data_IF_848461990427
#
_entry.id   IF_848461990427
#
_cell.length_a   1.000
_cell.length_b   1.000
_cell.length_c   1.000
_cell.angle_alpha   90.00
_cell.angle_beta   90.00
_cell.angle_gamma   90.00
#
_symmetry.space_group_name_H-M   'P 1'
#
loop_
_entity.id
_entity.type
_entity.pdbx_description
1 polymer ?
#
# COMPACT_ATOMS: atom_id res chain seq x y z
N UNK A 1 -25.91 -25.14 -43.46
CA UNK A 1 -26.04 -24.89 -41.94
C UNK A 1 -24.63 -24.35 -42.05
N UNK A 2 -23.32 -24.48 -43.33
CA UNK A 2 -22.50 -24.19 -43.06
C UNK A 2 -22.15 -22.38 -43.15
N UNK A 3 -22.78 -22.04 -43.99
CA UNK A 3 -23.04 -20.65 -43.98
C UNK A 3 -23.17 -19.68 -42.77
N UNK A 4 -24.16 -20.76 -42.15
CA UNK A 4 -24.56 -20.12 -40.87
C UNK A 4 -23.23 -20.00 -39.87
N UNK A 5 -22.63 -21.01 -39.72
CA UNK A 5 -21.27 -21.24 -39.02
C UNK A 5 -20.14 -20.43 -39.26
N UNK A 6 -20.03 -20.46 -40.31
CA UNK A 6 -18.62 -19.40 -40.64
C UNK A 6 -19.28 -17.63 -40.57
N UNK A 7 -20.62 -17.39 -40.90
CA UNK A 7 -20.93 -16.04 -40.11
C UNK A 7 -20.68 -15.79 -38.47
N UNK A 8 -21.16 -17.00 -37.90
CA UNK A 8 -21.32 -16.54 -36.30
C UNK A 8 -19.50 -16.75 -36.03
N UNK A 9 -18.27 -17.32 -36.87
CA UNK A 9 -17.22 -17.48 -36.54
C UNK A 9 -16.48 -16.35 -36.87
N UNK A 10 -16.74 -15.23 -37.93
CA UNK A 10 -16.19 -14.03 -38.55
C UNK A 10 -16.69 -12.92 -37.57
N UNK A 11 -18.00 -13.24 -37.21
CA UNK A 11 -18.29 -12.07 -35.82
C UNK A 11 -18.11 -12.36 -34.61
N UNK A 12 -17.61 -13.73 -34.32
CA UNK A 12 -16.90 -13.42 -32.72
C UNK A 12 -15.44 -13.17 -33.02
N UNK A 13 -14.83 -13.43 -34.16
CA UNK A 13 -13.32 -13.17 -34.51
C UNK A 13 -13.92 -11.85 -34.33
N UNK A 14 -14.14 -10.90 -35.27
CA UNK A 14 -14.60 -9.48 -34.85
C UNK A 14 -14.51 -9.19 -34.10
N UNK A 15 -15.74 -9.46 -33.03
CA UNK A 15 -15.91 -8.68 -31.70
C UNK A 15 -14.73 -9.60 -30.60
N UNK A 16 -13.80 -10.25 -30.84
CA UNK A 16 -12.48 -10.32 -29.78
C UNK A 16 -11.26 -9.51 -30.10
N UNK A 17 -11.49 -9.01 -31.84
CA UNK A 17 -10.53 -7.53 -32.01
C UNK A 17 -10.39 -6.79 -31.33
N UNK A 18 -11.77 -6.06 -31.45
CA UNK A 18 -12.83 -4.87 -30.86
C UNK A 18 -12.22 -5.12 -29.64
N UNK A 19 -12.58 -6.26 -28.58
CA UNK A 19 -12.50 -6.41 -27.19
C UNK A 19 -10.68 -6.41 -26.74
N UNK A 20 -9.81 -7.14 -27.50
CA UNK A 20 -8.26 -6.89 -27.36
C UNK A 20 -8.22 -5.63 -27.60
N UNK A 21 -8.52 -5.13 -28.68
CA UNK A 21 -8.20 -3.58 -28.93
C UNK A 21 -8.56 -2.79 -27.83
N UNK A 22 -9.69 -2.66 -27.48
CA UNK A 22 -10.36 -2.04 -26.10
C UNK A 22 -9.69 -2.48 -24.66
N UNK A 23 -9.16 -3.47 -24.60
CA UNK A 23 -8.25 -4.08 -22.94
C UNK A 23 -6.79 -3.23 -23.68
N UNK A 24 -6.19 -2.95 -24.58
CA UNK A 24 -4.89 -2.89 -24.51
C UNK A 24 -4.70 -1.13 -24.57
N UNK A 25 -5.97 -0.62 -25.16
CA UNK A 25 -6.47 1.02 -24.91
C UNK A 25 -6.20 1.18 -23.65
N UNK A 26 -7.11 0.24 -23.53
CA UNK A 26 -7.38 0.94 -21.73
C UNK A 26 -6.57 -0.34 -20.85
N UNK A 27 -5.80 -0.42 -21.15
CA UNK A 27 -4.90 -1.58 -20.01
C UNK A 27 -4.14 -1.11 -18.98
N UNK A 28 -4.20 0.56 -18.90
CA UNK A 28 -3.52 1.24 -17.43
C UNK A 28 -4.96 1.45 -16.67
N UNK A 29 -5.73 2.02 -17.21
CA UNK A 29 -7.13 1.95 -16.31
C UNK A 29 -7.77 0.57 -15.85
N UNK A 30 -7.49 -0.66 -16.83
CA UNK A 30 -7.98 -1.78 -16.02
C UNK A 30 -6.92 -2.76 -15.03
N UNK A 31 -5.40 -2.15 -15.09
CA UNK A 31 -4.63 -2.65 -14.42
C UNK A 31 -4.69 -1.87 -12.93
N UNK A 32 -4.96 -0.67 -12.50
CA UNK A 32 -5.71 0.31 -11.22
C UNK A 32 -6.74 -0.15 -11.12
N UNK A 33 -7.70 -0.26 -12.22
CA UNK A 33 -8.96 -1.19 -11.08
C UNK A 33 -8.61 -2.21 -10.58
N UNK A 34 -7.90 -3.58 -11.00
CA UNK A 34 -7.57 -4.65 -10.72
C UNK A 34 -7.11 -4.13 -8.96
N UNK A 35 -6.27 -3.04 -9.23
CA UNK A 35 -5.37 -2.45 -7.91
C UNK A 35 -6.42 -1.96 -6.81
N UNK A 36 -7.08 -1.31 -7.16
CA UNK A 36 -8.43 -1.06 -6.44
C UNK A 36 -9.15 -2.34 -5.62
N UNK A 37 -9.32 -3.45 -6.49
CA UNK A 37 -9.91 -4.66 -6.30
C UNK A 37 -9.43 -5.29 -5.28
N UNK A 38 -7.58 -5.41 -5.25
CA UNK A 38 -7.19 -5.66 -4.59
C UNK A 38 -6.63 -4.72 -3.51
N UNK A 39 -6.58 -3.88 -3.52
CA UNK A 39 -5.92 -2.43 -2.72
C UNK A 39 -5.85 -3.07 -0.94
N UNK A 40 -7.56 -3.52 0.18
CA UNK A 40 -7.15 -4.49 0.75
C UNK A 40 -6.60 -5.98 0.91
N UNK A 41 -6.59 -6.30 0.26
CA UNK A 41 -5.93 -8.06 -0.13
C UNK A 41 -4.92 -8.09 1.15
N UNK A 42 -5.62 -8.66 2.20
CA UNK A 42 -4.72 -9.14 3.50
C UNK A 42 -2.98 -9.46 2.76
N UNK A 43 -3.30 -10.16 1.80
CA UNK A 43 -1.63 -10.64 1.98
C UNK A 43 -1.02 -9.62 0.56
N UNK A 44 -1.09 -8.79 0.63
CA UNK A 44 -0.81 -7.79 -0.03
C UNK A 44 -0.76 -5.99 0.37
N UNK A 45 -1.86 -6.09 1.49
CA UNK A 45 -1.65 -4.95 1.93
C UNK A 45 -1.07 -3.62 2.60
N UNK A 46 0.20 -4.42 3.43
CA UNK A 46 1.79 -3.57 3.36
C UNK A 46 2.46 -2.99 1.83
N UNK A 47 2.73 -4.29 1.03
CA UNK A 47 3.13 -3.40 -0.29
C UNK A 47 2.05 -2.61 -0.92
N UNK A 48 0.56 -3.15 -0.84
CA UNK A 48 0.15 -1.67 -1.69
C UNK A 48 0.13 -0.22 -1.18
N UNK A 49 0.05 -0.10 0.47
CA UNK A 49 0.46 1.19 0.99
C UNK A 49 1.29 1.57 0.63
N UNK A 50 2.64 1.09 0.93
CA UNK A 50 3.96 1.22 1.32
C UNK A 50 4.13 1.54 -0.46
N UNK A 51 3.53 1.25 -1.63
CA UNK A 51 3.88 1.96 -3.06
C UNK A 51 2.64 2.19 -3.85
N UNK A 52 2.19 3.27 -2.82
CA UNK A 52 0.88 3.89 -3.51
C UNK A 52 1.33 4.83 -4.72
N UNK A 53 2.24 5.57 -4.83
CA UNK A 53 2.74 6.02 -5.92
C UNK A 53 3.01 5.96 -7.23
N UNK A 54 3.12 4.25 -7.68
CA UNK A 54 3.27 3.38 -8.57
C UNK A 54 2.03 2.95 -8.93
N UNK A 55 0.75 2.64 -7.98
CA UNK A 55 -0.55 2.56 -7.69
C UNK A 55 -1.42 3.14 -8.43
N UNK A 56 -1.77 4.14 -7.77
CA UNK A 56 -2.58 5.43 -8.01
C UNK A 56 -2.10 6.58 -8.79
N UNK A 57 -2.93 7.62 -9.35
CA UNK A 57 -2.09 9.07 -9.53
C UNK A 57 -2.37 9.97 -8.48
N UNK A 58 -1.24 10.59 -8.17
CA UNK A 58 -0.88 11.62 -7.25
C UNK A 58 -0.30 12.48 -7.67
N UNK A 59 -0.09 13.44 -6.55
CA UNK A 59 0.39 14.55 -6.95
C UNK A 59 1.06 14.86 -5.99
N UNK A 60 2.88 15.01 -6.30
CA UNK A 60 3.97 15.39 -4.52
C UNK A 60 3.34 16.67 -4.34
N UNK A 61 3.35 16.36 -2.71
CA UNK A 61 3.58 17.50 -1.62
C UNK A 61 4.79 18.19 -1.56
N UNK A 62 5.23 18.90 -2.32
CA UNK A 62 6.90 19.21 -2.35
C UNK A 62 6.99 20.16 -0.83
N UNK A 63 7.34 19.44 0.01
CA UNK A 63 7.40 20.70 1.23
C UNK A 63 8.64 21.76 1.32
N UNK A 64 8.37 22.90 1.87
CA UNK A 64 9.36 23.99 2.14
C UNK A 64 10.87 23.33 2.72
N UNK A 65 11.74 22.76 1.95
CA UNK A 65 12.90 22.07 3.10
C UNK A 65 14.04 22.84 3.00
N UNK A 66 13.98 24.19 2.66
CA UNK A 66 15.58 24.56 2.30
C UNK A 66 15.95 24.22 4.03
N UNK A 67 15.42 24.16 5.15
CA UNK A 67 15.98 24.33 6.22
C UNK A 67 14.83 23.10 7.25
N UNK A 68 14.88 22.02 7.50
CA UNK A 68 13.23 21.43 8.05
C UNK A 68 14.19 21.13 9.44
N UNK A 69 13.31 21.18 10.32
CA UNK A 69 13.76 21.17 11.38
C UNK A 69 13.92 19.82 12.59
N UNK A 70 15.18 19.32 12.04
CA UNK A 70 15.44 18.06 12.57
C UNK A 70 14.79 17.57 13.97
N UNK A 71 14.46 16.47 14.78
CA UNK A 71 13.88 16.35 15.98
C UNK A 71 15.00 15.59 16.52
N UNK A 72 15.14 16.72 17.68
CA UNK A 72 16.20 16.15 18.81
C UNK A 72 16.08 14.53 19.27
N UNK A 73 17.04 13.65 19.63
CA UNK A 73 16.89 12.43 19.60
C UNK A 73 17.49 12.18 21.52
N UNK A 74 16.38 11.42 22.26
CA UNK A 74 16.55 11.22 23.43
C UNK A 74 16.25 9.80 24.17
N UNK A 75 16.72 8.97 24.01
CA UNK A 75 16.55 7.70 23.93
C UNK A 75 15.84 7.24 25.12
N UNK A 76 14.57 6.45 25.27
CA UNK A 76 14.01 5.50 26.63
C UNK A 76 13.73 4.33 26.11
N UNK A 77 13.69 3.51 27.37
CA UNK A 77 13.48 1.86 27.00
C UNK A 77 12.17 1.79 27.07
N UNK A 78 11.55 1.07 25.77
CA UNK A 78 10.19 1.21 25.72
C UNK A 78 9.58 0.07 26.60
N UNK A 79 8.67 -0.37 27.37
CA UNK A 79 8.04 -1.36 27.70
C UNK A 79 7.45 -2.42 27.44
N UNK A 80 7.98 -3.91 27.37
CA UNK A 80 7.72 -5.00 26.86
C UNK A 80 6.42 -5.02 26.78
N UNK A 81 5.22 -5.12 28.01
CA UNK A 81 3.91 -4.76 27.52
C UNK A 81 3.26 -3.78 28.36
N UNK A 82 2.08 -3.47 28.37
CA UNK A 82 0.96 -2.61 28.42
C UNK A 82 -0.23 -2.86 29.19
N UNK A 83 -1.06 -2.22 29.81
CA UNK A 83 -2.31 -2.59 29.89
C UNK A 83 -3.07 -1.65 29.05
N UNK A 84 -4.03 -1.87 28.43
CA UNK A 84 -5.12 -1.11 27.07
C UNK A 84 -6.75 -1.92 27.74
N UNK A 85 -7.79 -1.01 28.10
CA UNK A 85 -8.72 -0.86 29.14
C UNK A 85 -8.53 -2.47 29.56
N UNK A 86 -7.99 -2.68 30.84
CA UNK A 86 -7.63 -3.72 31.33
C UNK A 86 -6.97 -5.20 31.32
N UNK A 87 -6.68 -5.14 29.93
CA UNK A 87 -6.01 -6.38 29.41
C UNK A 87 -4.68 -6.10 28.87
N UNK A 88 -3.43 -7.02 29.62
CA UNK A 88 -2.57 -6.77 29.57
C UNK A 88 -2.27 -7.48 28.19
N UNK A 89 -0.95 -6.56 27.31
CA UNK A 89 -0.59 -7.29 25.92
C UNK A 89 0.78 -6.94 26.09
N UNK A 90 1.44 -7.49 25.05
CA UNK A 90 3.03 -7.44 24.76
C UNK A 90 3.25 -6.59 23.67
N UNK A 91 4.01 -5.57 23.20
CA UNK A 91 4.28 -4.45 22.59
C UNK A 91 4.51 -5.60 21.36
N UNK A 92 5.26 -6.90 21.46
CA UNK A 92 5.60 -7.41 20.01
C UNK A 92 4.64 -8.23 19.67
N UNK A 93 3.58 -8.48 20.11
CA UNK A 93 2.35 -9.80 19.71
C UNK A 93 1.20 -8.16 19.14
N UNK A 94 1.20 -7.16 19.42
CA UNK A 94 0.23 -5.93 18.88
C UNK A 94 0.84 -5.21 18.21
N UNK A 95 2.07 -5.54 17.51
CA UNK A 95 3.07 -5.01 16.12
C UNK A 95 2.64 -6.03 15.31
N UNK A 96 2.89 -7.59 15.75
CA UNK A 96 3.16 -8.30 14.30
C UNK A 96 1.28 -8.92 14.11
N UNK A 97 0.42 -8.25 15.16
CA UNK A 97 -1.31 -8.49 15.40
C UNK A 97 -1.73 -7.33 13.71
N UNK A 98 -1.23 -6.65 13.96
CA UNK A 98 -1.75 -5.17 13.78
C UNK A 98 -0.57 -5.23 12.52
N UNK A 99 0.47 -5.92 12.11
CA UNK A 99 1.37 -5.76 10.82
C UNK A 99 2.19 -4.00 11.01
N UNK A 100 2.40 -3.62 11.58
CA UNK A 100 2.81 -2.17 12.18
C UNK A 100 3.91 -2.55 11.36
N UNK A 101 3.82 -1.06 10.28
CA UNK A 101 5.60 -0.75 9.28
C UNK A 101 6.16 0.51 10.03
N UNK A 102 5.62 1.17 11.03
CA UNK A 102 6.84 1.95 11.68
C UNK A 102 6.20 2.31 12.57
N UNK A 103 6.87 2.65 13.80
CA UNK A 103 6.26 3.21 15.47
C UNK A 103 7.36 4.20 15.49
N UNK A 104 6.79 5.23 15.72
CA UNK A 104 7.46 6.81 16.54
C UNK A 104 6.80 7.14 17.75
N UNK A 105 7.85 7.07 18.44
CA UNK A 105 7.30 7.75 19.96
C UNK A 105 7.56 8.96 20.40
N UNK A 106 7.52 9.91 20.21
CA UNK A 106 8.14 11.20 20.61
C UNK A 106 7.55 11.61 22.38
N UNK A 107 8.90 12.05 23.35
CA UNK A 107 8.48 12.50 24.61
C UNK A 107 9.19 13.96 24.46
N UNK A 108 8.75 14.76 24.97
CA UNK A 108 9.04 16.44 25.78
C UNK A 108 9.77 16.82 24.27
N UNK A 109 9.40 16.71 23.16
CA UNK A 109 9.77 17.33 21.88
C UNK A 109 10.54 16.67 21.16
N UNK A 110 11.21 15.25 22.16
CA UNK A 110 12.18 14.71 21.15
C UNK A 110 11.84 13.04 20.98
N UNK A 111 12.91 12.29 20.04
CA UNK A 111 12.16 10.77 19.36
C UNK A 111 13.04 10.19 20.74
N UNK A 112 11.83 9.63 21.34
CA UNK A 112 12.46 8.59 22.52
C UNK A 112 12.61 6.87 21.79
N UNK A 113 11.64 6.46 20.60
CA UNK A 113 11.99 5.75 20.02
C UNK A 113 11.39 5.72 18.93
N UNK A 114 11.84 4.80 18.04
CA UNK A 114 11.56 4.29 16.40
C UNK A 114 12.34 3.38 15.89
N UNK A 115 10.96 2.54 15.60
CA UNK A 115 11.35 1.48 15.00
C UNK A 115 10.53 0.95 13.12
N UNK A 116 11.79 0.65 12.88
CA UNK A 116 11.14 0.45 10.98
C UNK A 116 10.83 -1.44 10.66
N UNK A 117 9.71 -1.60 10.81
CA UNK A 117 9.48 -3.10 10.18
C UNK A 117 8.48 -3.36 9.12
N UNK A 118 8.53 -4.77 8.43
CA UNK A 118 7.94 -5.16 7.12
C UNK A 118 8.59 -4.61 5.80
N UNK A 119 9.78 -4.15 5.75
CA UNK A 119 11.10 -3.73 4.89
C UNK A 119 10.88 -2.02 4.94
N UNK A 120 10.50 -1.35 5.34
CA UNK A 120 9.90 -0.19 5.66
C UNK A 120 11.41 0.61 6.39
N UNK A 121 11.52 2.09 5.87
CA UNK A 121 12.87 2.64 6.19
C UNK A 121 12.73 4.07 6.86
N UNK A 122 13.85 4.76 7.33
CA UNK A 122 13.39 5.70 7.39
C UNK A 122 13.18 7.26 7.04
N UNK A 123 13.45 6.94 5.59
CA UNK A 123 13.68 7.73 4.74
C UNK A 123 11.93 7.38 3.39
N UNK A 124 11.50 6.20 3.74
CA UNK A 124 10.31 6.15 2.65
C UNK A 124 8.77 6.85 2.88
#
# INVERSE_FOLDING_TARGET
MDALKNSLVTAAGGLWIVLSLVVTFRWSALRRLMRVNSLFSESRIVGNFSNMRDMFFHHDMNAKTDAPFELPVAPAVMPESYSLRGTSQTLADWKAERRVTALLVLKDGKIAFEEYLQGTKTTD
#
